data_IF_783259537495
#
_entry.id   IF_783259537495
#
_cell.length_a   1.000
_cell.length_b   1.000
_cell.length_c   1.000
_cell.angle_alpha   90.00
_cell.angle_beta   90.00
_cell.angle_gamma   90.00
#
_symmetry.space_group_name_H-M   'P 1'
#
loop_
_entity.id
_entity.type
_entity.pdbx_description
1 polymer ?
#
# COMPACT_ATOMS: atom_id res chain seq x y z
N UNK A 1 -14.45 -6.33 22.14
CA UNK A 1 -14.56 -5.28 21.81
C UNK A 1 -15.13 -4.81 20.64
N UNK A 2 -15.86 -3.51 21.50
CA UNK A 2 -17.14 -3.19 20.18
C UNK A 2 -16.23 -1.72 19.50
N UNK A 3 -16.10 -1.58 18.01
CA UNK A 3 -15.59 -0.82 17.17
C UNK A 3 -17.11 -0.41 15.97
N UNK A 4 -17.09 0.83 15.91
CA UNK A 4 -17.85 1.67 15.19
C UNK A 4 -17.16 1.98 14.05
N UNK A 5 -17.42 1.78 12.60
CA UNK A 5 -16.76 2.09 11.40
C UNK A 5 -17.39 2.94 10.74
N UNK A 6 -17.12 4.40 10.50
CA UNK A 6 -17.51 5.20 9.34
C UNK A 6 -16.77 5.12 7.97
N UNK A 7 -17.62 5.12 7.73
CA UNK A 7 -17.20 4.90 5.95
C UNK A 7 -17.15 2.88 5.44
N UNK A 8 -18.14 2.74 4.70
CA UNK A 8 -18.19 1.06 4.47
C UNK A 8 -17.45 0.83 3.55
N UNK A 9 -16.26 1.65 2.59
CA UNK A 9 -16.07 0.70 1.49
C UNK A 9 -14.62 0.07 2.01
N UNK A 10 -13.93 -0.13 1.10
CA UNK A 10 -12.86 -0.96 1.10
C UNK A 10 -12.32 -1.39 2.83
N UNK A 11 -11.57 -0.47 2.91
CA UNK A 11 -10.76 -0.54 3.96
C UNK A 11 -12.38 -0.61 5.52
N UNK A 12 -12.83 0.35 5.48
CA UNK A 12 -13.87 0.17 6.58
C UNK A 12 -14.63 -1.61 6.67
N UNK A 13 -15.11 -1.90 5.67
CA UNK A 13 -15.71 -2.83 5.46
C UNK A 13 -14.62 -4.63 6.06
N UNK A 14 -13.01 -4.25 5.58
CA UNK A 14 -11.94 -5.40 5.65
C UNK A 14 -12.18 -5.36 7.32
N UNK A 15 -11.87 -3.77 7.90
CA UNK A 15 -11.76 -3.83 9.52
C UNK A 15 -12.85 -4.15 10.06
N UNK A 16 -14.23 -4.15 9.38
CA UNK A 16 -15.47 -4.94 10.06
C UNK A 16 -15.21 -6.42 9.97
N UNK A 17 -15.12 -6.89 8.76
CA UNK A 17 -15.08 -8.47 8.50
C UNK A 17 -13.72 -8.75 9.50
N UNK A 18 -12.92 -8.14 9.71
CA UNK A 18 -11.65 -8.49 10.46
C UNK A 18 -12.47 -9.11 12.55
N UNK A 19 -12.57 -7.85 13.22
CA UNK A 19 -13.50 -7.49 14.04
C UNK A 19 -14.31 -8.57 14.01
N UNK A 20 -15.27 -9.12 13.07
CA UNK A 20 -16.29 -10.12 13.73
C UNK A 20 -14.86 -11.38 13.48
N UNK A 21 -14.37 -11.81 12.73
CA UNK A 21 -13.62 -13.32 12.54
C UNK A 21 -12.75 -12.91 14.11
N UNK A 22 -12.21 -12.11 15.04
CA UNK A 22 -11.83 -12.43 15.48
C UNK A 22 -12.63 -12.35 17.09
N UNK A 23 -14.04 -12.36 16.84
CA UNK A 23 -15.06 -12.25 17.99
C UNK A 23 -15.69 -11.38 18.33
N UNK A 24 -15.27 -10.00 18.00
CA UNK A 24 -15.30 -9.03 18.23
C UNK A 24 -16.93 -8.62 17.72
N UNK A 25 -17.61 -7.01 17.89
CA UNK A 25 -18.54 -6.65 17.34
C UNK A 25 -18.40 -5.43 16.66
N UNK A 26 -18.54 -5.12 14.89
CA UNK A 26 -18.93 -4.09 14.51
C UNK A 26 -20.37 -3.30 13.96
N UNK A 27 -20.15 -2.06 14.11
CA UNK A 27 -20.97 -1.44 13.06
C UNK A 27 -20.26 -0.56 11.97
N UNK A 28 -21.22 -0.63 11.01
CA UNK A 28 -20.60 0.28 9.47
C UNK A 28 -21.82 0.96 9.01
N UNK A 29 -21.54 2.84 9.57
CA UNK A 29 -22.21 3.47 9.10
C UNK A 29 -21.34 4.44 7.36
N UNK A 30 -22.56 4.58 6.49
CA UNK A 30 -21.88 4.99 5.44
C UNK A 30 -23.33 5.62 4.69
N UNK A 31 -22.59 7.05 4.04
CA UNK A 31 -24.03 8.25 3.65
C UNK A 31 -24.69 7.27 2.16
N UNK A 32 -23.64 6.37 1.88
CA UNK A 32 -24.15 5.37 0.85
C UNK A 32 -24.92 4.41 1.53
N UNK A 33 -26.12 4.39 1.82
CA UNK A 33 -27.27 3.35 2.12
C UNK A 33 -27.01 2.06 1.61
N UNK A 34 -26.57 1.75 0.80
CA UNK A 34 -25.89 0.50 -0.20
C UNK A 34 -25.00 -0.33 0.58
N UNK A 35 -23.83 0.63 0.76
CA UNK A 35 -22.38 0.09 0.89
C UNK A 35 -22.69 0.04 2.50
N UNK A 36 -23.28 0.60 2.97
CA UNK A 36 -23.84 0.45 4.55
C UNK A 36 -24.86 -0.76 4.64
N UNK A 37 -25.63 -1.02 4.19
CA UNK A 37 -26.29 -2.57 4.06
C UNK A 37 -25.45 -3.84 3.44
N UNK A 38 -24.62 -3.62 2.29
CA UNK A 38 -23.53 -4.91 2.00
C UNK A 38 -22.55 -5.12 3.00
N UNK A 39 -22.19 -4.11 4.02
CA UNK A 39 -21.18 -4.14 4.83
C UNK A 39 -21.07 -4.72 5.92
N UNK A 40 -22.71 -4.79 6.40
CA UNK A 40 -23.06 -4.61 7.39
C UNK A 40 -23.80 -6.21 7.60
N UNK A 41 -24.36 -6.26 6.12
CA UNK A 41 -24.34 -8.18 6.37
C UNK A 41 -23.18 -8.97 6.06
N UNK A 42 -22.64 -8.26 5.39
CA UNK A 42 -21.00 -9.01 5.62
C UNK A 42 -20.58 -9.48 6.89
N UNK A 43 -20.99 -8.71 7.31
CA UNK A 43 -20.57 -8.47 9.47
C UNK A 43 -21.65 -10.23 9.62
N UNK A 44 -22.59 -10.23 9.48
CA UNK A 44 -23.51 -11.14 9.82
C UNK A 44 -23.91 -10.94 11.54
N UNK A 45 -23.97 -11.59 12.26
CA UNK A 45 -24.81 -11.95 13.29
C UNK A 45 -23.39 -11.09 14.81
N UNK A 46 -22.28 -10.90 14.46
CA UNK A 46 -21.52 -9.90 14.86
C UNK A 46 -21.24 -8.41 14.90
N UNK A 47 -22.85 -7.80 14.55
CA UNK A 47 -22.66 -6.96 14.52
C UNK A 47 -23.47 -6.24 15.88
N UNK A 48 -22.76 -4.86 16.11
CA UNK A 48 -22.78 -3.86 17.14
C UNK A 48 -24.54 -3.31 17.18
N UNK A 49 -25.01 -3.67 18.18
CA UNK A 49 -26.07 -2.60 18.06
C UNK A 49 -26.27 -1.27 18.47
N UNK A 50 -27.10 -0.46 17.86
CA UNK A 50 -27.19 0.71 18.14
C UNK A 50 -27.02 1.67 19.70
N UNK A 51 -27.44 0.60 20.38
CA UNK A 51 -27.56 1.35 22.01
C UNK A 51 -26.27 0.75 22.57
N UNK A 52 -25.49 0.30 22.27
CA UNK A 52 -24.03 -0.23 22.53
C UNK A 52 -23.05 0.75 22.32
N UNK A 53 -22.66 1.50 22.71
CA UNK A 53 -21.63 2.50 22.83
C UNK A 53 -20.18 1.61 22.43
N UNK A 54 -19.54 1.97 21.45
CA UNK A 54 -18.57 1.38 20.75
C UNK A 54 -17.25 1.77 21.88
N UNK A 55 -16.32 1.18 21.86
CA UNK A 55 -14.82 1.34 22.60
C UNK A 55 -14.03 1.93 21.55
N UNK A 56 -13.83 1.82 20.45
CA UNK A 56 -13.28 2.46 19.46
C UNK A 56 -13.95 2.71 17.85
N UNK A 57 -13.82 3.97 17.87
CA UNK A 57 -14.03 4.44 16.04
C UNK A 57 -13.13 4.71 15.64
N UNK A 58 -13.29 4.09 13.84
CA UNK A 58 -13.10 4.07 12.95
C UNK A 58 -12.87 4.99 11.67
N UNK A 59 -12.45 6.45 11.44
CA UNK A 59 -13.08 6.73 10.23
C UNK A 59 -12.15 6.53 8.93
N UNK A 60 -13.10 6.06 8.19
CA UNK A 60 -12.46 5.62 6.72
C UNK A 60 -13.33 6.16 5.87
N UNK A 61 -13.77 7.29 5.40
CA UNK A 61 -14.06 8.55 4.60
C UNK A 61 -13.28 8.96 3.70
N UNK A 62 -13.43 9.30 2.78
CA UNK A 62 -12.47 10.12 2.05
C UNK A 62 -11.67 10.93 2.64
N UNK A 63 -10.83 11.59 2.60
CA UNK A 63 -9.61 12.21 2.80
C UNK A 63 -10.26 13.67 3.94
N UNK A 64 -11.00 13.93 2.66
CA UNK A 64 -11.75 15.77 2.45
C UNK A 64 -12.36 15.69 3.72
N UNK A 65 -13.06 14.75 4.30
CA UNK A 65 -14.36 14.20 4.73
C UNK A 65 -13.80 14.30 6.53
N UNK A 66 -12.44 13.43 6.62
CA UNK A 66 -11.95 12.81 7.97
C UNK A 66 -12.07 13.60 9.03
N UNK A 67 -11.33 14.82 9.10
CA UNK A 67 -11.60 16.13 9.91
C UNK A 67 -12.70 16.21 10.53
N UNK A 68 -13.82 16.26 9.53
CA UNK A 68 -15.24 16.61 10.53
C UNK A 68 -15.95 15.91 10.40
N UNK A 69 -15.61 14.62 10.40
CA UNK A 69 -16.15 13.49 10.61
C UNK A 69 -15.72 12.83 12.22
N UNK A 70 -14.01 12.78 11.96
CA UNK A 70 -13.69 12.63 13.81
C UNK A 70 -14.20 13.61 14.23
N UNK A 71 -14.35 14.89 14.35
CA UNK A 71 -14.75 15.41 15.54
C UNK A 71 -16.17 15.09 15.58
N UNK A 72 -17.36 14.78 14.89
CA UNK A 72 -18.28 14.48 14.92
C UNK A 72 -18.51 13.66 15.64
N UNK A 73 -17.53 12.34 15.83
CA UNK A 73 -17.24 11.14 16.51
C UNK A 73 -16.95 11.01 17.67
N UNK A 74 -15.86 12.28 18.28
CA UNK A 74 -15.24 12.64 19.08
C UNK A 74 -16.13 12.77 20.11
N UNK A 75 -17.30 14.05 19.77
CA UNK A 75 -18.70 14.33 20.37
C UNK A 75 -19.70 13.62 20.81
N UNK A 76 -19.67 12.57 19.92
CA UNK A 76 -21.03 11.86 19.68
C UNK A 76 -20.25 10.76 20.68
N UNK A 77 -18.93 10.30 21.20
CA UNK A 77 -18.70 8.68 21.46
C UNK A 77 -17.77 9.33 22.34
N UNK A 78 -18.28 10.15 23.71
CA UNK A 78 -17.02 10.92 24.72
C UNK A 78 -16.66 9.58 25.54
N UNK A 79 -16.45 8.27 25.37
CA UNK A 79 -15.55 7.45 25.72
C UNK A 79 -15.32 6.16 24.61
N UNK A 80 -14.91 6.93 23.36
CA UNK A 80 -14.48 5.64 22.54
C UNK A 80 -13.27 6.74 22.26
N UNK A 81 -11.82 5.80 21.81
CA UNK A 81 -10.92 6.50 21.37
C UNK A 81 -11.43 6.43 19.60
N UNK A 82 -11.16 7.26 18.96
CA UNK A 82 -11.03 7.88 17.22
C UNK A 82 -10.40 7.72 16.60
N UNK A 83 -9.71 6.94 15.83
CA UNK A 83 -8.51 6.42 14.50
C UNK A 83 -9.22 6.89 13.67
N UNK A 84 -8.23 7.68 12.05
CA UNK A 84 -8.68 7.82 11.14
C UNK A 84 -7.79 6.72 10.35
N UNK A 85 -8.31 6.25 8.98
CA UNK A 85 -7.44 5.44 7.74
C UNK A 85 -6.95 6.38 6.61
N UNK A 86 -6.85 7.85 6.77
CA UNK A 86 -6.55 8.84 5.81
C UNK A 86 -5.22 8.45 5.26
N UNK A 87 -4.85 8.69 3.79
CA UNK A 87 -3.94 8.94 3.01
C UNK A 87 -2.39 9.84 3.82
N UNK A 88 -2.89 10.76 4.40
CA UNK A 88 -2.03 12.23 4.92
C UNK A 88 -2.73 12.30 6.54
N UNK A 89 -1.91 12.97 7.38
CA UNK A 89 -2.00 13.15 8.49
C UNK A 89 -1.84 14.55 9.16
N UNK A 90 -0.47 15.23 8.55
CA UNK A 90 -0.29 16.44 8.92
C UNK A 90 -1.65 17.66 8.78
N UNK A 91 -1.75 17.52 7.97
CA UNK A 91 -2.89 18.11 7.19
C UNK A 91 -4.48 17.90 8.18
N UNK A 92 -4.55 16.68 8.50
CA UNK A 92 -5.86 16.29 9.10
C UNK A 92 -5.52 16.29 10.43
N UNK A 93 -4.41 15.82 11.03
CA UNK A 93 -4.70 16.78 12.58
C UNK A 93 -4.53 18.02 13.01
N UNK A 94 -3.89 19.06 12.12
CA UNK A 94 -4.03 20.32 12.01
C UNK A 94 -5.49 21.00 11.99
N UNK A 95 -6.77 20.18 10.88
CA UNK A 95 -7.57 20.92 10.96
C UNK A 95 -8.54 20.29 12.09
N UNK A 96 -8.79 18.79 12.36
CA UNK A 96 -9.29 18.61 13.61
C UNK A 96 -9.24 19.13 15.01
N UNK A 97 -8.02 19.85 15.17
CA UNK A 97 -7.48 20.70 16.40
C UNK A 97 -8.48 21.71 16.29
N UNK A 98 -8.16 22.73 14.79
CA UNK A 98 -8.35 24.08 14.87
C UNK A 98 -9.90 23.80 14.74
N UNK A 99 -10.74 22.90 14.39
CA UNK A 99 -12.07 22.15 14.66
C UNK A 99 -12.64 22.73 16.19
N UNK A 100 -11.81 21.82 16.73
CA UNK A 100 -12.00 21.70 18.23
C UNK A 100 -11.63 22.78 18.95
N UNK A 101 -10.77 23.73 18.49
CA UNK A 101 -10.46 25.33 19.03
C UNK A 101 -11.46 25.92 18.98
N UNK A 102 -11.81 26.13 17.95
CA UNK A 102 -12.91 27.27 17.29
C UNK A 102 -14.26 26.58 18.00
N UNK A 103 -14.80 25.27 18.93
CA UNK A 103 -16.01 24.84 19.58
C UNK A 103 -15.30 24.87 21.23
N UNK A 104 -14.01 25.01 21.37
CA UNK A 104 -13.55 25.12 23.15
C UNK A 104 -13.81 23.65 23.43
N UNK A 105 -12.98 22.72 22.68
CA UNK A 105 -13.22 21.38 22.85
C UNK A 105 -12.04 20.39 22.88
N UNK A 106 -10.84 21.87 22.83
CA UNK A 106 -9.83 20.85 22.55
C UNK A 106 -9.31 19.66 23.20
N UNK A 107 -9.98 19.54 24.87
CA UNK A 107 -10.07 18.71 25.70
C UNK A 107 -9.90 16.97 24.46
N UNK A 108 -10.56 17.02 23.72
CA UNK A 108 -11.38 15.92 23.19
C UNK A 108 -9.93 15.11 22.11
N UNK A 109 -9.23 16.33 21.64
CA UNK A 109 -8.18 15.90 20.86
C UNK A 109 -7.03 14.80 21.27
N UNK A 110 -7.27 14.48 22.81
CA UNK A 110 -6.66 13.52 23.43
C UNK A 110 -7.03 12.22 23.06
N UNK A 111 -8.06 12.14 22.82
CA UNK A 111 -8.78 10.72 22.29
C UNK A 111 -9.00 10.31 20.76
N UNK A 112 -8.12 11.58 19.71
CA UNK A 112 -7.92 10.92 18.31
C UNK A 112 -6.03 10.99 18.47
N UNK A 113 -6.40 9.55 17.86
CA UNK A 113 -5.47 8.57 17.10
C UNK A 113 -5.49 8.66 15.78
N UNK A 114 -4.28 9.37 15.06
CA UNK A 114 -4.66 9.00 13.90
C UNK A 114 -3.51 7.94 12.90
N UNK A 115 -3.87 7.34 12.45
CA UNK A 115 -3.53 6.05 11.49
C UNK A 115 -3.34 6.15 10.25
N UNK A 116 -2.75 5.25 9.65
CA UNK A 116 -2.76 4.77 8.11
C UNK A 116 -2.46 3.09 7.65
N UNK A 117 -3.37 2.85 7.78
CA UNK A 117 -3.20 0.90 6.97
C UNK A 117 -2.30 1.38 5.71
N UNK A 118 -1.06 0.60 5.56
CA UNK A 118 -0.57 0.69 4.08
C UNK A 118 -0.96 -0.52 3.64
N UNK A 119 -2.30 -0.60 3.50
CA UNK A 119 -3.31 -1.59 2.62
C UNK A 119 -4.20 -0.73 1.83
N UNK A 120 -4.47 -1.62 0.46
CA UNK A 120 -5.51 -1.01 -0.76
C UNK A 120 -5.17 -2.16 -1.64
N UNK A 121 -6.29 -2.14 -2.78
CA UNK A 121 -6.51 -2.45 -3.93
C UNK A 121 -6.88 -2.05 -5.09
N UNK A 122 -7.06 -2.61 -5.91
CA UNK A 122 -7.76 -1.44 -7.37
C UNK A 122 -9.18 -1.91 -7.38
N UNK A 123 -9.65 -2.53 -6.02
CA UNK A 123 -10.94 -2.45 -5.66
C UNK A 123 -11.26 -1.52 -5.44
N UNK A 124 -12.31 -0.77 -5.60
CA UNK A 124 -13.47 -0.10 -4.11
C UNK A 124 -14.70 -0.58 -4.12
N UNK A 125 -15.36 0.12 -2.60
CA UNK A 125 -16.55 -0.43 -1.83
C UNK A 125 -16.04 -1.49 -1.41
N UNK A 126 -17.20 -1.94 -0.36
CA UNK A 126 -17.40 -2.91 0.57
C UNK A 126 -17.23 -4.78 -0.95
N UNK A 127 -17.90 -4.38 -1.79
CA UNK A 127 -17.49 -5.87 -2.33
C UNK A 127 -15.79 -6.21 -2.80
N UNK A 128 -15.39 -5.74 -2.85
CA UNK A 128 -13.47 -6.20 -2.26
C UNK A 128 -13.20 -6.19 -1.14
N UNK A 129 -13.91 -5.92 -0.35
CA UNK A 129 -13.55 -5.91 1.34
C UNK A 129 -12.79 -7.41 1.43
N UNK A 130 -11.75 -7.34 2.47
CA UNK A 130 -11.16 -9.01 3.20
C UNK A 130 -11.02 -8.87 4.60
N UNK A 131 -11.36 -9.78 5.02
CA UNK A 131 -10.80 -9.92 6.59
C UNK A 131 -9.02 -9.80 6.48
N UNK A 132 -8.52 -10.13 5.73
CA UNK A 132 -6.88 -10.10 5.44
C UNK A 132 -6.15 -9.37 5.05
N UNK A 133 -6.95 -8.36 4.68
CA UNK A 133 -6.33 -7.35 4.33
C UNK A 133 -4.81 -6.44 4.78
N UNK A 134 -5.13 -6.68 5.77
CA UNK A 134 -4.00 -6.16 6.62
C UNK A 134 -3.08 -7.04 7.15
N UNK A 135 -2.75 -8.55 6.89
CA UNK A 135 -2.42 -9.67 7.49
C UNK A 135 -0.74 -9.25 6.97
N UNK A 136 0.29 -8.66 7.70
CA UNK A 136 1.96 -8.26 7.80
C UNK A 136 2.00 -7.01 7.06
N UNK A 137 1.11 -6.33 6.77
CA UNK A 137 1.10 -4.83 6.44
C UNK A 137 1.70 -3.91 7.35
N UNK A 138 1.96 -2.90 6.73
CA UNK A 138 2.95 -1.66 8.39
C UNK A 138 1.18 -0.63 8.39
N UNK A 139 1.34 -0.17 9.25
CA UNK A 139 -0.12 0.72 9.80
C UNK A 139 0.94 1.84 10.38
N UNK A 140 0.97 2.65 10.12
CA UNK A 140 1.46 4.18 10.66
C UNK A 140 0.46 4.39 11.66
N UNK A 141 0.71 4.84 12.96
CA UNK A 141 0.45 5.55 14.16
C UNK A 141 0.87 6.73 14.31
N UNK A 142 0.43 8.69 14.41
CA UNK A 142 1.17 9.36 14.08
C UNK A 142 0.33 10.13 15.30
N UNK A 143 0.90 9.52 16.51
CA UNK A 143 0.29 10.68 17.97
C UNK A 143 0.92 11.85 18.12
N UNK A 144 0.12 12.71 18.71
CA UNK A 144 0.49 14.47 19.25
C UNK A 144 1.45 13.62 20.44
N UNK A 145 2.58 14.49 21.16
CA UNK A 145 3.58 14.63 21.90
C UNK A 145 2.77 14.38 23.17
N UNK A 146 1.79 14.91 23.61
CA UNK A 146 0.43 14.41 25.06
C UNK A 146 -0.33 13.01 24.83
N UNK A 147 0.10 12.07 23.59
CA UNK A 147 -0.42 11.04 23.51
C UNK A 147 0.54 9.91 23.79
N UNK A 148 1.50 10.03 23.86
CA UNK A 148 2.58 9.01 23.87
C UNK A 148 2.74 8.78 24.91
N UNK A 149 2.52 7.17 25.34
CA UNK A 149 2.74 6.60 26.87
C UNK A 149 1.48 6.36 27.44
N UNK A 150 0.33 6.82 26.53
CA UNK A 150 -0.92 6.68 27.28
C UNK A 150 -1.92 5.22 27.43
N UNK A 151 -2.61 4.75 27.71
CA UNK A 151 -2.95 3.54 27.37
C UNK A 151 -4.08 3.60 26.11
N UNK A 152 -4.71 5.06 25.89
CA UNK A 152 -5.51 4.74 24.45
C UNK A 152 -4.19 4.16 23.72
N UNK A 153 -2.57 4.76 23.40
CA UNK A 153 -1.93 4.50 22.30
C UNK A 153 -1.67 2.84 22.42
N UNK A 154 -1.74 2.71 23.38
CA UNK A 154 -1.37 0.96 23.85
C UNK A 154 -2.48 -0.10 23.14
N UNK A 155 -3.82 0.65 23.36
CA UNK A 155 -5.16 0.13 22.89
C UNK A 155 -4.97 0.04 21.43
N UNK A 156 -5.26 0.84 20.91
CA UNK A 156 -4.75 1.26 19.42
C UNK A 156 -3.66 0.52 18.58
N UNK A 157 -2.47 0.28 19.47
CA UNK A 157 -1.53 -0.84 18.94
C UNK A 157 -1.68 -2.35 19.16
N UNK A 158 -2.43 -2.53 19.96
CA UNK A 158 -3.29 -3.70 20.47
C UNK A 158 -4.18 -3.97 19.42
N UNK A 159 -5.12 -3.14 19.01
CA UNK A 159 -6.01 -3.39 17.96
C UNK A 159 -5.42 -3.54 16.50
N UNK A 160 -3.90 -2.70 15.97
CA UNK A 160 -3.70 -3.24 15.10
C UNK A 160 -2.75 -4.40 14.81
N UNK A 161 -2.50 -4.77 16.01
CA UNK A 161 -2.03 -6.16 16.12
C UNK A 161 -2.81 -7.23 15.74
N UNK A 162 -4.29 -7.01 16.11
CA UNK A 162 -5.26 -7.91 16.18
C UNK A 162 -5.83 -7.50 15.11
N UNK A 163 -5.59 -6.68 14.06
CA UNK A 163 -5.79 -6.76 12.68
C UNK A 163 -5.04 -7.53 11.57
N UNK A 164 -3.57 -8.15 12.36
CA UNK A 164 -2.51 -9.07 11.56
C UNK A 164 -1.72 -7.86 11.50
N UNK A 165 -1.59 -6.76 11.67
CA UNK A 165 -0.32 -5.55 10.64
C UNK A 165 0.51 -5.29 11.84
N UNK A 166 1.31 -4.42 11.57
CA UNK A 166 2.23 -4.07 12.43
C UNK A 166 2.26 -2.91 12.61
N UNK A 167 2.36 -2.20 13.59
CA UNK A 167 2.37 -0.28 13.95
C UNK A 167 3.83 -0.16 13.95
N UNK A 168 3.56 0.68 13.25
CA UNK A 168 5.05 2.02 13.27
C UNK A 168 4.55 3.51 13.62
N UNK A 169 5.10 3.77 14.85
CA UNK A 169 5.37 5.10 15.12
C UNK A 169 5.71 5.91 14.41
N UNK A 170 5.71 7.46 13.99
CA UNK A 170 6.27 8.47 13.93
C UNK A 170 5.85 9.71 13.77
N UNK A 171 6.00 10.56 13.66
CA UNK A 171 5.03 12.43 13.32
C UNK A 171 4.15 12.10 12.25
N UNK A 172 3.49 13.40 12.25
CA UNK A 172 2.65 12.88 11.09
C UNK A 172 3.44 13.76 10.10
N UNK A 173 4.17 14.34 10.18
CA UNK A 173 5.13 15.06 8.64
C UNK A 173 6.12 13.85 8.49
N UNK A 174 6.97 12.98 9.57
CA UNK A 174 7.73 12.02 9.03
C UNK A 174 6.50 11.01 8.28
N UNK A 175 5.65 10.70 8.37
CA UNK A 175 4.74 9.58 8.08
C UNK A 175 4.63 10.57 6.22
N UNK A 176 3.84 12.03 6.18
CA UNK A 176 3.81 12.67 5.12
C UNK A 176 5.08 12.55 4.14
N UNK A 177 6.42 12.84 4.77
CA UNK A 177 7.02 13.03 3.79
C UNK A 177 7.72 11.43 3.28
N UNK A 178 7.65 10.35 3.67
CA UNK A 178 7.45 8.90 3.85
C UNK A 178 6.45 8.70 2.21
N UNK A 179 5.32 8.82 2.95
CA UNK A 179 4.67 8.39 1.93
C UNK A 179 4.45 9.37 0.68
N UNK A 180 4.93 10.31 0.44
CA UNK A 180 5.17 11.48 -0.40
C UNK A 180 6.34 10.35 -1.20
N UNK A 181 7.54 10.18 -1.05
CA UNK A 181 8.41 9.39 -1.60
C UNK A 181 7.89 7.80 -2.05
N UNK A 182 7.14 7.43 -1.42
CA UNK A 182 7.12 5.63 -1.73
C UNK A 182 5.54 5.77 -2.35
N UNK A 183 4.51 6.90 -2.15
CA UNK A 183 2.95 6.18 -2.74
C UNK A 183 2.80 7.06 -3.94
N UNK A 184 3.28 8.61 -3.37
CA UNK A 184 2.68 9.67 -3.95
C UNK A 184 3.32 10.10 -5.44
N UNK A 185 4.69 10.21 -5.48
CA UNK A 185 5.68 10.48 -6.46
C UNK A 185 5.47 9.44 -7.26
N UNK A 186 5.52 7.91 -7.21
CA UNK A 186 5.23 6.87 -7.78
C UNK A 186 4.21 6.81 -8.87
N UNK A 187 2.61 7.32 -8.28
CA UNK A 187 1.90 7.77 -8.94
C UNK A 187 1.79 8.81 -9.52
N UNK A 188 1.99 10.07 -9.36
CA UNK A 188 2.51 11.23 -9.92
C UNK A 188 3.46 10.50 -11.75
N UNK A 189 4.41 10.25 -11.17
CA UNK A 189 5.43 9.96 -12.44
C UNK A 189 4.47 9.10 -13.35
N UNK A 190 3.48 7.81 -12.74
CA UNK A 190 3.40 6.89 -13.62
C UNK A 190 2.38 7.87 -14.35
N UNK A 191 1.57 8.75 -13.96
CA UNK A 191 0.20 9.62 -14.18
C UNK A 191 0.93 10.36 -15.46
N UNK A 192 1.98 10.91 -15.25
CA UNK A 192 3.06 12.03 -16.40
C UNK A 192 3.22 11.32 -17.25
N UNK A 193 4.11 10.00 -17.09
CA UNK A 193 4.78 8.90 -18.04
C UNK A 193 3.32 8.53 -19.35
N UNK A 194 2.10 7.87 -18.41
CA UNK A 194 1.23 7.43 -19.00
C UNK A 194 0.22 8.41 -20.18
N UNK A 195 0.41 9.82 -19.73
CA UNK A 195 0.14 11.29 -20.24
C UNK A 195 0.68 11.42 -21.56
N UNK A 196 1.52 11.39 -21.60
CA UNK A 196 2.77 12.00 -22.84
C UNK A 196 2.51 10.25 -23.73
N UNK A 197 1.83 9.69 -23.86
CA UNK A 197 1.63 8.53 -24.96
C UNK A 197 1.03 8.80 -25.66
N UNK A 198 1.79 8.47 -26.93
CA UNK A 198 1.09 8.75 -28.53
C UNK A 198 0.74 7.13 -28.92
N UNK A 199 -0.11 7.07 -29.79
CA UNK A 199 -0.60 5.88 -30.46
C UNK A 199 0.28 6.25 -32.01
N UNK A 200 1.00 4.91 -32.63
CA UNK A 200 0.38 3.73 -32.08
C UNK A 200 2.04 3.10 -31.00
N UNK A 201 1.13 2.41 -30.27
CA UNK A 201 1.93 1.57 -29.39
C UNK A 201 2.24 0.18 -29.72
N UNK A 202 2.67 -0.45 -30.35
CA UNK A 202 2.67 -1.84 -30.87
C UNK A 202 4.10 -2.55 -30.36
N UNK A 203 4.90 -1.99 -30.40
CA UNK A 203 6.34 -2.06 -29.23
C UNK A 203 5.94 -1.64 -28.19
N UNK A 204 4.74 -1.63 -27.28
CA UNK A 204 4.45 -1.59 -25.89
C UNK A 204 4.99 -2.83 -25.11
N UNK A 205 6.22 -2.97 -24.65
CA UNK A 205 6.78 -4.16 -23.54
C UNK A 205 6.24 -4.15 -22.19
N UNK A 206 6.93 -4.55 -21.16
CA UNK A 206 6.35 -5.06 -20.29
C UNK A 206 6.75 -3.93 -19.01
N UNK A 207 8.08 -3.74 -19.04
CA UNK A 207 8.71 -2.16 -18.74
C UNK A 207 7.36 -1.00 -19.10
N UNK A 208 7.21 -0.68 -20.20
CA UNK A 208 6.05 0.31 -20.16
C UNK A 208 4.91 -0.31 -19.21
N UNK A 209 4.09 -1.53 -19.20
CA UNK A 209 3.55 -1.97 -18.92
C UNK A 209 3.02 -1.38 -16.67
N UNK A 210 4.60 -1.77 -16.32
CA UNK A 210 4.99 -1.57 -14.79
C UNK A 210 5.08 -0.52 -14.51
N UNK A 211 5.82 0.20 -15.49
CA UNK A 211 5.17 1.92 -15.20
C UNK A 211 4.31 2.71 -15.08
N UNK A 212 3.44 2.16 -15.81
CA UNK A 212 2.12 3.03 -15.85
C UNK A 212 0.53 1.83 -15.44
N UNK A 213 1.07 1.30 -14.86
CA UNK A 213 0.14 0.34 -13.93
C UNK A 213 -0.84 0.92 -12.92
N UNK A 214 -0.20 2.08 -12.27
CA UNK A 214 -0.20 3.13 -11.54
C UNK A 214 -1.48 4.30 -11.50
N UNK A 215 -0.82 4.58 -13.16
CA UNK A 215 -1.75 5.53 -14.04
C UNK A 215 -3.47 5.25 -13.94
N UNK A 216 -3.48 3.61 -14.21
CA UNK A 216 -5.26 3.70 -13.71
C UNK A 216 -5.53 3.67 -12.57
N UNK A 217 -5.45 4.63 -11.63
CA UNK A 217 -5.82 4.78 -10.49
C UNK A 217 -7.42 5.59 -10.46
N UNK A 218 -8.28 5.83 -9.55
CA UNK A 218 -9.30 6.44 -8.89
C UNK A 218 -8.79 8.05 -8.87
N UNK A 219 -9.57 8.60 -9.98
CA UNK A 219 -8.76 10.37 -9.46
C UNK A 219 -9.41 10.73 -8.55
N UNK A 220 -10.82 10.31 -8.14
CA UNK A 220 -11.23 11.00 -7.18
C UNK A 220 -10.56 10.72 -5.81
N UNK A 221 -9.95 9.74 -5.55
CA UNK A 221 -9.21 9.38 -4.53
C UNK A 221 -7.92 10.36 -4.26
N UNK A 222 -7.17 10.02 -5.33
CA UNK A 222 -5.96 10.50 -5.56
C UNK A 222 -5.78 12.32 -5.24
N UNK A 223 -7.24 13.43 -6.35
CA UNK A 223 -6.89 14.78 -5.79
C UNK A 223 -6.67 15.41 -4.91
N UNK A 224 -7.55 14.57 -3.66
CA UNK A 224 -7.03 15.45 -1.96
C UNK A 224 -6.01 14.95 -1.65
N UNK A 225 -5.43 14.04 -1.74
CA UNK A 225 -4.35 13.41 -1.62
C UNK A 225 -2.95 14.24 -1.95
N UNK A 226 -2.77 14.25 -3.27
CA UNK A 226 -1.99 15.25 -3.71
C UNK A 226 -2.02 17.00 -3.44
N UNK A 227 -3.35 17.33 -3.64
CA UNK A 227 -3.37 18.95 -2.70
C UNK A 227 -3.23 18.64 -1.42
N UNK A 228 -3.51 17.37 -0.66
CA UNK A 228 -3.06 17.55 1.18
C UNK A 228 -1.80 17.43 1.35
N UNK A 229 -0.71 17.36 0.52
CA UNK A 229 0.49 16.47 1.08
C UNK A 229 1.41 17.49 -0.10
N UNK A 230 0.78 18.49 -0.68
CA UNK A 230 1.56 18.99 -2.10
C UNK A 230 3.35 19.33 -1.46
N UNK A 231 2.99 20.45 -0.37
CA UNK A 231 4.40 20.41 0.42
C UNK A 231 5.43 19.55 0.31
N UNK A 232 5.18 18.36 0.70
CA UNK A 232 6.56 16.95 0.74
C UNK A 232 6.34 16.60 -0.83
N UNK A 233 5.42 16.50 -1.61
CA UNK A 233 5.95 16.36 -3.13
C UNK A 233 6.41 17.26 -3.82
N UNK A 234 6.04 18.56 -3.54
CA UNK A 234 6.57 19.50 -4.50
C UNK A 234 8.62 19.70 -4.45
N UNK A 235 8.99 19.27 -3.63
CA UNK A 235 10.55 19.41 -3.53
C UNK A 235 11.11 18.20 -3.93
N UNK A 236 10.58 16.94 -3.75
CA UNK A 236 10.94 15.74 -4.95
C UNK A 236 10.52 15.80 -6.00
N UNK A 237 9.59 15.98 -6.82
CA UNK A 237 8.93 16.52 -7.94
C UNK A 237 9.95 17.68 -8.70
N UNK A 238 10.63 18.84 -7.56
CA UNK A 238 11.34 19.50 -8.33
C UNK A 238 12.83 18.86 -8.58
N UNK A 239 13.21 18.31 -7.60
CA UNK A 239 14.31 17.03 -8.40
C UNK A 239 14.59 15.97 -9.35
N UNK A 240 13.40 15.46 -9.44
CA UNK A 240 13.72 14.83 -10.53
C UNK A 240 13.66 15.89 -11.95
N UNK A 241 13.10 17.21 -11.75
CA UNK A 241 12.64 17.46 -13.09
C UNK A 241 14.08 18.60 -13.19
N UNK A 242 14.75 18.85 -12.03
CA UNK A 242 16.04 19.34 -12.24
C UNK A 242 17.03 18.51 -12.71
N UNK A 243 16.80 16.96 -12.28
CA UNK A 243 17.92 15.72 -12.67
C UNK A 243 17.91 15.31 -14.37
N UNK A 244 16.42 15.44 -14.78
CA UNK A 244 16.20 15.40 -16.15
C UNK A 244 16.49 16.55 -16.90
N UNK A 245 16.55 17.86 -16.74
CA UNK A 245 16.91 18.69 -17.61
C UNK A 245 18.39 18.88 -17.45
N UNK A 246 18.96 18.58 -16.18
CA UNK A 246 20.55 18.31 -16.49
C UNK A 246 21.25 17.31 -17.15
N UNK A 247 20.25 15.90 -17.40
CA UNK A 247 20.43 15.52 -18.75
C UNK A 247 20.37 15.58 -19.89
N UNK A 248 18.99 16.59 -20.61
CA UNK A 248 18.92 16.77 -21.58
C UNK A 248 19.91 18.03 -21.94
N UNK A 249 19.84 19.20 -21.13
CA UNK A 249 21.19 20.54 -21.11
C UNK A 249 22.53 19.88 -21.23
N UNK A 250 22.94 18.58 -21.24
CA UNK A 250 24.38 18.12 -21.29
C UNK A 250 23.64 17.22 -22.88
N UNK A 251 22.36 17.32 -23.37
CA UNK A 251 22.84 16.45 -24.66
C UNK A 251 22.89 15.10 -24.22
N UNK A 252 22.75 14.14 -23.45
CA UNK A 252 23.11 13.18 -23.19
C UNK A 252 23.83 12.22 -23.50
N UNK A 253 25.12 12.83 -23.25
CA UNK A 253 26.38 12.45 -23.31
C UNK A 253 26.78 11.42 -22.73
N UNK A 254 27.79 10.80 -22.50
CA UNK A 254 27.96 9.14 -22.05
C UNK A 254 28.51 9.72 -20.39
N UNK A 255 29.14 10.42 -19.78
CA UNK A 255 29.09 10.57 -18.81
C UNK A 255 27.90 11.06 -17.95
N UNK A 256 27.06 12.24 -18.39
CA UNK A 256 25.86 12.68 -17.81
C UNK A 256 25.14 11.14 -17.71
N UNK A 257 24.71 10.39 -18.67
CA UNK A 257 23.95 9.09 -18.83
C UNK A 257 24.42 8.30 -17.95
N UNK A 258 25.78 8.11 -17.87
CA UNK A 258 25.95 7.05 -16.65
C UNK A 258 26.22 7.61 -15.36
N UNK A 259 25.76 9.25 -14.81
CA UNK A 259 25.60 9.12 -13.41
C UNK A 259 24.43 9.47 -13.13
N UNK A 260 23.11 9.45 -14.23
CA UNK A 260 22.04 9.56 -14.16
C UNK A 260 21.95 8.05 -13.32
N UNK A 261 22.27 6.89 -14.51
CA UNK A 261 21.89 6.12 -14.02
C UNK A 261 22.61 4.85 -13.23
N UNK A 262 23.78 5.16 -13.07
CA UNK A 262 23.88 5.06 -11.49
C UNK A 262 23.36 5.58 -10.14
N UNK A 263 23.13 6.78 -10.13
CA UNK A 263 22.22 7.49 -9.14
C UNK A 263 20.91 7.23 -9.25
N UNK A 264 20.14 6.35 -10.29
CA UNK A 264 18.80 5.45 -10.46
C UNK A 264 19.09 3.89 -9.64
N UNK A 265 20.29 3.04 -9.87
CA UNK A 265 20.70 1.91 -9.48
C UNK A 265 20.87 2.05 -7.37
N UNK A 266 22.05 3.43 -7.43
CA UNK A 266 21.81 3.19 -6.19
C UNK A 266 20.31 3.75 -5.19
N UNK A 267 19.40 4.45 -5.63
CA UNK A 267 18.37 4.73 -5.49
C UNK A 267 17.23 3.22 -5.05
N UNK A 268 17.47 2.20 -6.43
CA UNK A 268 16.70 1.29 -5.90
C UNK A 268 16.96 0.35 -5.00
N UNK A 269 19.04 -0.03 -4.95
CA UNK A 269 18.93 -0.33 -3.77
C UNK A 269 19.00 0.04 -2.38
N UNK A 270 17.91 1.21 -2.09
CA UNK A 270 17.64 1.77 -1.14
C UNK A 270 16.19 1.04 -0.68
N UNK A 271 15.29 0.56 -1.39
CA UNK A 271 14.19 0.41 -1.52
C UNK A 271 14.30 -1.47 -0.81
N UNK A 272 13.30 -1.33 0.01
CA UNK A 272 13.50 -2.82 0.97
C UNK A 272 12.97 -3.99 0.37
N UNK A 273 14.02 -5.00 0.53
CA UNK A 273 12.94 -6.53 0.22
C UNK A 273 12.02 -6.73 0.47
N UNK A 274 11.55 -7.70 0.39
CA UNK A 274 9.88 -8.08 0.40
C UNK A 274 9.78 -8.46 1.98
N UNK A 275 10.87 -8.85 2.48
CA UNK A 275 10.61 -8.73 3.97
C UNK A 275 11.00 -7.68 5.27
N UNK A 276 10.77 -6.58 4.49
CA UNK A 276 11.50 -5.75 5.03
C UNK A 276 13.11 -4.90 5.75
N UNK A 277 13.92 -6.35 5.40
CA UNK A 277 15.34 -6.08 5.45
C UNK A 277 16.28 -5.69 4.14
N UNK A 278 17.37 -5.66 4.64
CA UNK A 278 18.40 -5.15 2.97
C UNK A 278 18.31 -6.27 2.02
N UNK A 279 17.81 -5.25 0.90
CA UNK A 279 18.01 -5.60 -0.34
C UNK A 279 18.56 -6.72 -0.20
N UNK A 280 18.10 -7.99 -0.68
CA UNK A 280 18.85 -9.24 -1.07
C UNK A 280 19.32 -9.20 -2.54
N UNK A 281 20.80 -9.49 -2.93
CA UNK A 281 21.09 -10.00 -4.01
C UNK A 281 20.76 -11.43 -4.43
N UNK A 282 19.15 -11.74 -4.75
CA UNK A 282 18.61 -12.76 -5.19
C UNK A 282 19.60 -13.63 -6.72
N UNK A 283 19.74 -14.77 -6.86
CA UNK A 283 19.95 -14.81 -8.16
C UNK A 283 18.68 -15.08 -8.99
N UNK A 284 18.74 -14.94 -10.18
CA UNK A 284 17.51 -15.05 -11.47
C UNK A 284 17.76 -15.98 -12.02
N UNK A 285 16.67 -16.81 -12.34
CA UNK A 285 16.89 -18.22 -13.09
C UNK A 285 15.65 -17.87 -14.23
N UNK A 286 15.76 -17.44 -15.54
CA UNK A 286 15.35 -17.53 -16.31
C UNK A 286 14.15 -19.16 -17.02
N UNK A 287 13.34 -19.15 -17.25
CA UNK A 287 12.25 -20.29 -17.75
C UNK A 287 11.58 -20.08 -18.31
N UNK A 288 11.67 -20.61 -19.80
CA UNK A 288 10.90 -20.89 -20.91
C UNK A 288 9.66 -21.64 -20.72
N UNK A 289 8.07 -20.56 -20.95
CA UNK A 289 7.34 -21.92 -20.08
C UNK A 289 6.29 -22.06 -21.19
N UNK A 290 5.66 -23.05 -21.49
CA UNK A 290 4.19 -22.87 -22.97
C UNK A 290 2.91 -22.36 -22.49
N UNK A 291 2.07 -21.75 -23.00
CA UNK A 291 1.12 -20.80 -22.42
C UNK A 291 0.20 -21.74 -22.10
N UNK A 292 -0.26 -22.44 -21.56
CA UNK A 292 -1.28 -23.87 -21.38
C UNK A 292 -1.65 -24.17 -19.60
N UNK A 293 -2.57 -24.27 -19.48
CA UNK A 293 -3.14 -24.55 -18.34
C UNK A 293 -2.52 -25.47 -17.58
N UNK A 294 -2.36 -25.07 -16.24
CA UNK A 294 -1.26 -26.35 -15.41
C UNK A 294 0.27 -26.29 -15.46
N UNK A 295 1.07 -25.42 -16.22
CA UNK A 295 2.44 -25.39 -16.80
C UNK A 295 3.02 -24.68 -15.34
N UNK A 296 2.58 -23.83 -14.94
CA UNK A 296 3.08 -23.03 -13.77
C UNK A 296 3.05 -23.96 -12.54
N UNK A 297 1.96 -24.88 -12.38
CA UNK A 297 1.70 -25.37 -11.58
C UNK A 297 3.07 -26.21 -11.28
N UNK A 298 3.09 -27.12 -12.62
CA UNK A 298 4.14 -28.32 -12.91
C UNK A 298 5.67 -27.55 -12.42
N UNK A 299 5.66 -26.32 -12.70
CA UNK A 299 6.86 -25.64 -12.29
C UNK A 299 7.12 -25.11 -11.14
N UNK A 300 6.52 -25.09 -10.16
CA UNK A 300 6.58 -24.88 -8.62
C UNK A 300 6.89 -25.96 -8.21
N UNK A 301 5.82 -27.20 -8.95
CA UNK A 301 5.96 -28.58 -7.62
C UNK A 301 7.77 -28.99 -7.88
N UNK A 302 8.12 -28.81 -9.14
CA UNK A 302 9.46 -29.25 -9.39
C UNK A 302 10.50 -28.41 -8.74
N UNK A 303 9.89 -26.89 -8.26
CA UNK A 303 10.96 -26.29 -7.85
C UNK A 303 10.37 -27.01 -6.24
N UNK A 304 9.23 -27.19 -5.41
CA UNK A 304 9.50 -27.95 -4.47
C UNK A 304 10.13 -28.98 -3.96
N UNK A 305 10.26 -29.91 -5.22
CA UNK A 305 10.96 -31.26 -5.57
C UNK A 305 12.53 -31.26 -5.15
N UNK A 306 12.99 -30.10 -5.62
CA UNK A 306 14.60 -29.43 -5.47
C UNK A 306 14.60 -28.71 -3.65
N UNK A 307 13.65 -28.65 -3.13
CA UNK A 307 13.23 -27.92 -1.90
C UNK A 307 13.86 -26.65 -1.94
N UNK A 308 13.63 -26.00 -2.62
CA UNK A 308 14.36 -24.06 -3.15
C UNK A 308 13.43 -24.01 -2.87
N UNK A 309 13.34 -22.31 -2.39
CA UNK A 309 12.35 -21.39 -1.66
C UNK A 309 12.33 -20.62 -2.79
N UNK A 310 11.19 -19.93 -3.53
CA UNK A 310 11.32 -19.22 -4.04
C UNK A 310 10.83 -17.79 -3.98
N UNK A 311 11.76 -16.87 -3.38
CA UNK A 311 11.59 -15.96 -3.34
C UNK A 311 10.96 -14.57 -3.49
N UNK A 312 10.76 -14.40 -5.42
CA UNK A 312 10.07 -13.82 -5.87
C UNK A 312 9.90 -14.60 -7.59
N UNK A 313 8.73 -14.22 -8.44
CA UNK A 313 8.80 -14.32 -9.52
C UNK A 313 8.27 -13.26 -10.52
N UNK A 314 8.84 -13.29 -11.74
CA UNK A 314 8.29 -11.95 -12.67
C UNK A 314 7.72 -13.39 -13.72
N UNK A 315 6.74 -12.56 -14.27
CA UNK A 315 5.98 -13.50 -15.58
C UNK A 315 6.21 -12.30 -16.55
N UNK A 316 6.77 -12.40 -17.85
CA UNK A 316 6.45 -12.11 -19.10
C UNK A 316 6.39 -12.24 -20.01
N UNK A 317 4.89 -11.76 -20.63
CA UNK A 317 4.40 -12.43 -22.11
C UNK A 317 4.24 -11.50 -22.80
N UNK A 318 5.20 -12.11 -24.73
CA UNK A 318 5.27 -11.26 -25.33
C UNK A 318 4.16 -11.54 -26.19
N UNK A 319 3.39 -10.35 -26.71
CA UNK A 319 2.14 -10.01 -27.72
C UNK A 319 2.21 -11.34 -28.37
N UNK A 320 1.41 -12.25 -29.23
CA UNK A 320 1.09 -13.30 -30.24
C UNK A 320 2.24 -14.31 -30.00
N UNK A 321 2.83 -14.78 -28.88
CA UNK A 321 3.50 -16.22 -28.30
C UNK A 321 2.95 -17.17 -27.16
N UNK A 322 3.06 -18.23 -28.08
CA UNK A 322 1.99 -18.94 -27.13
C UNK A 322 3.48 -19.55 -25.94
N UNK A 323 4.46 -19.35 -25.88
CA UNK A 323 5.59 -19.27 -24.52
C UNK A 323 5.39 -18.30 -23.98
N UNK A 324 5.80 -18.40 -22.62
CA UNK A 324 5.77 -16.96 -21.61
C UNK A 324 7.25 -17.45 -20.64
N UNK A 325 8.07 -16.12 -20.46
CA UNK A 325 9.09 -16.53 -20.00
C UNK A 325 8.83 -16.10 -18.54
N UNK A 326 9.41 -17.11 -17.85
CA UNK A 326 9.42 -16.63 -15.97
C UNK A 326 10.96 -16.69 -15.45
N UNK A 327 11.18 -15.12 -14.68
CA UNK A 327 11.94 -15.48 -14.25
C UNK A 327 12.08 -15.51 -12.54
N UNK A 328 12.44 -16.88 -12.29
CA UNK A 328 12.64 -17.16 -10.52
C UNK A 328 13.78 -16.24 -9.64
N UNK A 329 13.40 -15.62 -8.32
CA UNK A 329 14.27 -15.60 -7.86
C UNK A 329 14.34 -16.18 -6.84
N UNK A 330 15.47 -16.51 -6.66
CA UNK A 330 16.36 -17.75 -5.54
C UNK A 330 17.25 -17.16 -4.99
N UNK A 331 18.34 -17.83 -3.50
CA UNK A 331 18.97 -17.59 -3.06
C UNK A 331 20.28 -17.92 -4.01
N UNK A 332 21.03 -17.35 -4.43
CA UNK A 332 21.94 -17.26 -4.65
C UNK A 332 22.75 -18.73 -5.02
N UNK A 333 23.28 -19.34 -3.80
CA UNK A 333 23.61 -20.37 -3.35
C UNK A 333 22.71 -21.68 -4.04
N UNK A 334 21.39 -21.64 -4.45
CA UNK A 334 20.66 -22.22 -4.95
C UNK A 334 20.18 -22.46 -6.50
N UNK A 335 21.15 -21.50 -7.23
CA UNK A 335 20.61 -21.32 -8.15
C UNK A 335 21.16 -22.03 -9.54
N UNK A 336 22.49 -22.84 -9.37
CA UNK A 336 22.86 -23.59 -9.82
C UNK A 336 22.15 -25.25 -9.36
N UNK A 337 22.19 -25.15 -8.68
CA UNK A 337 21.11 -26.75 -7.85
C UNK A 337 19.70 -26.83 -8.71
N UNK A 338 18.88 -25.54 -8.52
CA UNK A 338 17.64 -25.59 -9.37
C UNK A 338 17.36 -25.49 -10.77
N UNK A 339 18.71 -25.11 -11.61
CA UNK A 339 19.07 -24.98 -12.76
C UNK A 339 19.47 -26.43 -13.07
N UNK A 340 20.14 -27.15 -12.78
CA UNK A 340 20.41 -28.76 -13.05
C UNK A 340 18.75 -28.80 -12.96
N UNK A 341 18.46 -28.96 -12.29
CA UNK A 341 17.25 -30.03 -11.16
C UNK A 341 15.89 -29.48 -12.63
N UNK A 342 15.93 -28.53 -12.97
CA UNK A 342 14.68 -28.06 -13.79
C UNK A 342 15.37 -28.27 -15.12
N UNK A 343 16.25 -28.52 -15.74
CA UNK A 343 17.39 -28.91 -16.55
C UNK A 343 17.07 -30.29 -17.14
N UNK A 344 16.97 -31.34 -16.28
CA UNK A 344 16.84 -33.17 -16.06
C UNK A 344 15.50 -33.21 -16.36
N UNK A 345 14.63 -32.07 -15.88
CA UNK A 345 13.25 -32.62 -16.16
C UNK A 345 12.77 -31.92 -17.19
N UNK A 346 13.18 -31.21 -18.11
CA UNK A 346 12.93 -30.84 -19.35
C UNK A 346 12.67 -29.13 -19.32
N UNK A 347 13.00 -28.79 -18.40
CA UNK A 347 12.67 -27.07 -18.70
C UNK A 347 14.44 -26.55 -19.57
N UNK A 348 13.72 -25.42 -20.08
CA UNK A 348 14.52 -24.85 -20.79
C UNK A 348 14.38 -23.65 -19.97
N UNK A 349 15.89 -23.64 -18.93
CA UNK A 349 16.26 -22.71 -18.00
C UNK A 349 17.52 -22.15 -18.36
N UNK A 350 18.31 -20.91 -17.82
CA UNK A 350 19.12 -20.48 -18.15
C UNK A 350 19.39 -19.63 -16.42
N UNK A 351 20.54 -19.58 -16.36
CA UNK A 351 20.88 -18.60 -15.04
C UNK A 351 21.27 -17.20 -15.75
N UNK A 352 20.64 -15.85 -15.15
CA UNK A 352 20.51 -14.68 -15.50
C UNK A 352 21.91 -14.48 -14.87
N UNK A 353 22.85 -13.77 -15.96
CA UNK A 353 23.82 -12.47 -15.55
C UNK A 353 23.57 -11.53 -13.91
N UNK A 354 24.20 -11.58 -13.39
CA UNK A 354 24.08 -10.79 -11.75
C UNK A 354 23.65 -9.22 -13.01
N UNK A 355 23.07 -8.49 -12.91
CA UNK A 355 23.28 -7.11 -13.50
C UNK A 355 23.71 -6.26 -12.36
N UNK A 356 25.00 -5.90 -12.34
CA UNK A 356 25.88 -5.25 -11.64
C UNK A 356 25.15 -3.78 -10.98
#
# INVERSE_FOLDING_TARGET
MKVKIVGGGLIGTSIALKVAKIGGFASVIDRNGAHQRVANELIGGALLQEHEAPELVVVTTPVDFISEVVVEQLLLNPLAIVIDTGSIKTKVQLEVWTILEKMSKTAEFVRFLPTHPMAGRELSGPDGARSDLFEGRAWAITPHESQMGTDSLERVKGFIGAMGAVSYLMSAQEHDRQVAMTSHLPQLLASALAGVLLEPLDLAGQGLRDMTRLANSDIAMWQPIFAGNSEMITPLLESIIKSINELKDKEFNSESVLSFMEAGVRGAGKVPGKHGGVPRNYGALSVVIPDEPGQLARLFNHCAEAKINIEDLRIEHSPGQETGLISLFVNPGDLSTLNNHLSTLGWHSTIMPKNH
#
